data_IF_825707229068
#
_entry.id   IF_825707229068
#
_cell.length_a   1.000
_cell.length_b   1.000
_cell.length_c   1.000
_cell.angle_alpha   90.00
_cell.angle_beta   90.00
_cell.angle_gamma   90.00
#
_symmetry.space_group_name_H-M   'P 1'
#
loop_
_entity.id
_entity.type
_entity.pdbx_description
1 polymer ?
#
# COMPACT_ATOMS: atom_id res chain seq x y z
N UNK A 1 -22.11 18.97 16.69
CA UNK A 1 -21.53 19.02 15.68
C UNK A 1 -20.65 19.83 15.12
N UNK A 2 -19.49 18.91 15.05
CA UNK A 2 -18.12 19.81 14.46
C UNK A 2 -17.54 18.60 13.81
N UNK A 3 -17.30 19.10 12.34
CA UNK A 3 -16.90 17.88 11.34
C UNK A 3 -15.51 17.26 11.79
N UNK A 4 -15.29 15.85 10.58
CA UNK A 4 -15.19 14.34 10.92
C UNK A 4 -13.51 15.51 10.09
N UNK A 5 -12.47 15.20 11.13
CA UNK A 5 -10.93 15.45 10.40
C UNK A 5 -10.64 14.57 9.82
N UNK A 6 -10.31 14.49 8.71
CA UNK A 6 -9.87 13.54 7.60
C UNK A 6 -8.10 13.53 7.62
N UNK A 7 -7.69 13.62 8.59
CA UNK A 7 -6.23 13.68 8.80
C UNK A 7 -5.58 11.96 9.20
N UNK A 8 -5.75 10.85 8.38
CA UNK A 8 -4.78 9.69 8.56
C UNK A 8 -3.55 10.58 7.64
N UNK A 9 -2.52 11.36 8.19
CA UNK A 9 -1.51 11.68 7.90
C UNK A 9 -0.44 10.86 8.48
N UNK A 10 0.15 9.78 8.03
CA UNK A 10 1.22 8.82 8.02
C UNK A 10 2.30 9.89 8.79
N UNK A 11 2.75 9.32 9.70
CA UNK A 11 3.91 9.60 11.23
C UNK A 11 5.07 9.44 10.38
N UNK A 12 5.58 9.98 8.83
CA UNK A 12 6.42 9.92 8.34
C UNK A 12 7.17 11.51 8.00
N UNK A 13 7.53 11.98 8.81
CA UNK A 13 8.55 12.66 9.31
C UNK A 13 8.42 14.37 7.97
N UNK A 14 7.45 15.08 8.82
CA UNK A 14 7.66 16.74 8.13
C UNK A 14 9.12 16.49 8.42
N UNK A 15 10.17 17.10 6.69
CA UNK A 15 11.06 16.89 6.07
C UNK A 15 10.94 18.54 5.36
N UNK A 16 10.23 19.36 5.95
CA UNK A 16 9.80 20.94 4.90
C UNK A 16 11.08 21.53 3.88
N UNK A 17 11.58 21.01 3.32
CA UNK A 17 12.35 22.07 2.92
C UNK A 17 13.36 21.64 1.75
N UNK A 18 13.66 19.98 1.65
CA UNK A 18 14.75 19.05 0.81
C UNK A 18 13.77 18.75 -0.63
N UNK A 19 14.76 19.10 -1.74
CA UNK A 19 14.34 18.85 -2.92
C UNK A 19 13.64 16.64 -2.63
N UNK A 20 14.71 16.20 -2.06
CA UNK A 20 14.48 14.91 -1.71
C UNK A 20 12.95 14.20 -1.24
N UNK A 21 12.57 15.15 -0.08
CA UNK A 21 11.23 15.41 0.15
C UNK A 21 9.89 15.93 -0.60
N UNK A 22 9.94 16.49 -1.74
CA UNK A 22 9.12 16.64 -2.85
C UNK A 22 8.66 15.70 -3.71
N UNK A 23 9.84 14.97 -4.18
CA UNK A 23 10.22 13.86 -4.95
C UNK A 23 9.48 12.61 -4.58
N UNK A 24 10.23 12.65 -3.50
CA UNK A 24 9.31 10.67 -2.77
C UNK A 24 7.20 11.60 -2.33
N UNK A 25 7.37 12.77 -1.80
CA UNK A 25 6.00 12.92 -1.54
C UNK A 25 5.23 12.94 -3.10
N UNK A 26 5.84 13.08 -4.36
CA UNK A 26 5.03 12.91 -5.40
C UNK A 26 5.05 12.26 -6.13
N UNK A 27 5.91 11.04 -5.65
CA UNK A 27 6.22 9.43 -6.06
C UNK A 27 4.97 8.70 -5.24
N UNK A 28 4.93 9.47 -3.78
CA UNK A 28 3.99 8.49 -2.93
C UNK A 28 2.43 8.67 -3.41
N UNK A 29 2.34 9.81 -3.98
CA UNK A 29 0.68 10.16 -4.43
C UNK A 29 0.63 9.06 -6.01
N UNK A 30 1.26 8.87 -6.70
CA UNK A 30 1.34 8.23 -7.99
C UNK A 30 1.29 6.72 -7.49
N UNK A 31 2.19 6.09 -6.42
CA UNK A 31 1.61 4.78 -5.83
C UNK A 31 0.49 5.35 -5.40
N UNK A 32 -0.42 5.66 -4.33
CA UNK A 32 -1.45 5.81 -4.17
C UNK A 32 -2.13 5.53 -5.26
N UNK A 33 -2.33 6.49 -6.22
CA UNK A 33 -3.28 6.14 -7.28
C UNK A 33 -3.38 4.73 -8.35
N UNK A 34 -2.29 4.30 -7.93
CA UNK A 34 -1.82 3.06 -8.87
C UNK A 34 -2.61 1.79 -7.86
N UNK A 35 -2.72 2.16 -6.68
CA UNK A 35 -3.07 1.32 -5.46
C UNK A 35 -4.59 1.10 -5.22
N UNK A 36 -5.38 2.58 -5.61
CA UNK A 36 -6.32 2.45 -5.75
C UNK A 36 -6.68 1.85 -7.73
N UNK A 37 -6.12 2.40 -8.26
CA UNK A 37 -6.35 1.26 -9.52
C UNK A 37 -6.43 0.05 -9.48
N UNK A 38 -5.64 -0.47 -8.72
CA UNK A 38 -5.60 -1.94 -8.36
C UNK A 38 -6.83 -2.58 -7.41
N UNK A 39 -7.07 -1.51 -6.48
CA UNK A 39 -8.46 -2.13 -6.02
C UNK A 39 -9.40 -1.79 -6.48
N UNK A 40 -9.81 -1.03 -7.08
CA UNK A 40 -10.74 -0.95 -8.13
C UNK A 40 -11.03 -2.09 -8.89
N UNK A 41 -9.77 -2.63 -9.59
CA UNK A 41 -9.71 -3.94 -10.82
C UNK A 41 -10.12 -4.57 -9.47
N UNK A 42 -9.89 -5.36 -8.82
CA UNK A 42 -9.83 -6.45 -7.62
C UNK A 42 -11.47 -6.47 -7.74
N UNK A 43 -12.39 -5.32 -7.11
CA UNK A 43 -13.42 -4.83 -6.64
C UNK A 43 -14.07 -5.35 -7.93
N UNK A 44 -13.84 -4.87 -9.20
CA UNK A 44 -14.87 -5.34 -10.16
C UNK A 44 -14.56 -6.37 -11.33
N UNK A 45 -13.41 -7.04 -10.18
CA UNK A 45 -13.31 -8.73 -10.88
C UNK A 45 -13.96 -9.88 -10.03
N UNK A 46 -14.07 -9.52 -8.26
CA UNK A 46 -15.20 -9.67 -7.54
C UNK A 46 -16.17 -9.97 -8.05
N UNK A 47 -17.23 -8.72 -8.42
CA UNK A 47 -18.42 -8.82 -9.22
C UNK A 47 -18.50 -9.37 -10.35
N UNK A 48 -17.21 -9.33 -11.15
CA UNK A 48 -17.08 -10.05 -12.22
C UNK A 48 -17.69 -11.87 -12.37
N UNK A 49 -16.85 -11.69 -11.36
CA UNK A 49 -16.43 -13.37 -11.00
C UNK A 49 -18.11 -13.88 -10.51
N UNK A 50 -18.84 -12.95 -9.61
CA UNK A 50 -20.16 -13.51 -9.41
C UNK A 50 -21.33 -13.39 -9.63
N UNK A 51 -21.42 -12.61 -10.72
CA UNK A 51 -22.09 -12.30 -12.56
C UNK A 51 -21.46 -13.49 -13.23
N UNK A 52 -20.36 -13.72 -13.52
CA UNK A 52 -20.06 -15.19 -14.49
C UNK A 52 -20.99 -16.51 -13.75
N UNK A 53 -20.89 -16.61 -12.35
CA UNK A 53 -21.15 -17.87 -11.85
C UNK A 53 -22.52 -17.63 -11.65
N UNK A 54 -23.33 -16.62 -11.41
CA UNK A 54 -24.52 -16.29 -11.63
C UNK A 54 -25.11 -17.18 -12.98
N UNK A 55 -24.34 -16.20 -14.18
CA UNK A 55 -24.66 -16.47 -15.45
C UNK A 55 -24.84 -17.96 -15.93
N UNK A 56 -23.98 -18.99 -15.75
CA UNK A 56 -23.66 -20.04 -15.33
C UNK A 56 -24.71 -20.57 -15.17
N UNK A 57 -25.32 -20.58 -13.83
CA UNK A 57 -26.24 -21.20 -13.28
C UNK A 57 -27.71 -21.29 -13.95
N UNK A 58 -27.97 -19.67 -14.73
CA UNK A 58 -28.56 -19.63 -15.50
C UNK A 58 -28.80 -19.90 -16.80
N UNK A 59 -27.83 -20.65 -17.40
CA UNK A 59 -27.34 -21.55 -18.42
C UNK A 59 -26.55 -20.94 -19.67
N UNK A 60 -26.52 -19.63 -19.01
CA UNK A 60 -26.32 -18.48 -20.19
C UNK A 60 -24.83 -18.41 -20.01
N UNK A 61 -23.30 -19.42 -20.33
CA UNK A 61 -22.23 -18.53 -19.18
C UNK A 61 -21.62 -17.73 -20.00
N UNK A 62 -20.69 -16.63 -19.49
CA UNK A 62 -20.02 -15.78 -20.56
C UNK A 62 -18.83 -16.12 -20.76
N UNK A 63 -18.57 -16.12 -22.17
CA UNK A 63 -17.30 -16.93 -22.96
C UNK A 63 -16.57 -15.68 -22.43
N UNK A 64 -14.88 -16.64 -22.17
CA UNK A 64 -13.91 -15.50 -22.75
C UNK A 64 -13.64 -15.09 -21.19
N UNK A 65 -14.16 -15.30 -19.98
CA UNK A 65 -14.33 -14.60 -18.85
C UNK A 65 -13.03 -14.59 -17.89
N UNK A 66 -11.95 -15.97 -18.25
CA UNK A 66 -10.99 -15.95 -17.70
C UNK A 66 -10.32 -15.27 -18.03
N UNK A 67 -9.97 -15.23 -19.32
CA UNK A 67 -9.02 -14.00 -19.74
C UNK A 67 -8.71 -12.93 -19.65
N UNK A 68 -9.81 -12.37 -19.27
CA UNK A 68 -10.61 -10.86 -18.42
C UNK A 68 -9.59 -10.98 -17.03
N UNK A 69 -9.64 -11.90 -16.59
CA UNK A 69 -9.44 -12.17 -14.82
C UNK A 69 -7.91 -12.21 -15.02
N UNK A 70 -7.16 -13.29 -15.55
CA UNK A 70 -6.26 -13.31 -16.10
C UNK A 70 -4.86 -12.15 -15.87
N UNK A 71 -5.84 -11.56 -17.08
CA UNK A 71 -5.22 -9.81 -17.56
C UNK A 71 -4.80 -9.10 -16.35
N UNK A 72 -6.41 -9.18 -15.77
CA UNK A 72 -6.78 -7.94 -14.68
C UNK A 72 -5.67 -8.31 -13.06
N UNK A 73 -5.06 -9.57 -12.70
CA UNK A 73 -4.16 -10.18 -12.09
C UNK A 73 -3.06 -9.49 -11.99
N UNK A 74 -2.59 -9.42 -13.55
CA UNK A 74 -1.52 -8.66 -13.73
C UNK A 74 -1.56 -7.26 -13.29
N UNK A 75 -2.38 -6.36 -13.78
CA UNK A 75 -2.86 -5.01 -13.13
C UNK A 75 -2.51 -4.91 -11.80
N UNK A 76 -3.30 -5.53 -11.21
CA UNK A 76 -3.37 -5.65 -8.73
C UNK A 76 -2.63 -5.96 -8.79
N UNK A 77 -1.43 -7.05 -9.62
CA UNK A 77 -0.70 -7.69 -8.69
C UNK A 77 0.68 -6.88 -8.93
N UNK A 78 0.73 -6.08 -9.64
CA UNK A 78 2.20 -5.51 -10.06
C UNK A 78 1.73 -3.94 -9.15
N UNK A 79 0.45 -2.93 -9.79
CA UNK A 79 0.55 -1.91 -9.09
C UNK A 79 0.87 -1.93 -7.31
N UNK A 80 -0.09 -2.90 -7.10
CA UNK A 80 0.06 -3.47 -5.91
C UNK A 80 1.39 -3.75 -4.63
N UNK A 81 2.73 -4.45 -6.36
CA UNK A 81 3.47 -4.87 -5.41
C UNK A 81 4.39 -3.62 -5.25
N UNK A 82 4.34 -2.26 -6.30
CA UNK A 82 4.89 -1.30 -6.00
C UNK A 82 4.94 -0.25 -4.96
N UNK A 83 3.08 -0.65 -4.51
CA UNK A 83 2.94 0.08 -3.63
C UNK A 83 3.47 -0.68 -2.20
N UNK A 84 3.01 -2.27 -2.20
CA UNK A 84 3.81 -2.61 -1.04
C UNK A 84 5.46 -2.44 -0.66
N UNK A 85 5.99 -2.37 -1.74
CA UNK A 85 7.58 -1.68 -1.40
C UNK A 85 8.16 -0.57 -1.01
N UNK A 86 7.06 0.66 -1.17
CA UNK A 86 7.13 1.83 -0.48
C UNK A 86 6.28 1.38 1.53
N UNK A 87 5.87 0.51 1.73
CA UNK A 87 5.58 0.46 2.79
C UNK A 87 6.77 -0.47 3.76
N UNK A 88 7.74 -0.71 2.38
CA UNK A 88 9.00 -2.08 3.22
C UNK A 88 8.32 -3.11 3.36
N UNK A 89 7.57 -3.67 3.05
CA UNK A 89 6.99 -5.21 3.01
C UNK A 89 7.62 -6.12 2.24
N UNK A 90 8.01 -6.01 1.95
CA UNK A 90 9.31 -7.07 1.07
C UNK A 90 10.31 -7.34 1.80
N UNK A 91 10.32 -8.61 2.17
CA UNK A 91 11.12 -8.69 3.20
C UNK A 91 12.54 -8.00 3.43
N UNK A 92 12.56 -7.38 4.39
CA UNK A 92 13.90 -6.91 4.82
C UNK A 92 13.88 -7.53 6.32
N UNK A 93 15.06 -8.14 6.04
CA UNK A 93 15.48 -8.51 7.11
C UNK A 93 16.20 -7.98 8.06
N UNK A 94 15.17 -7.28 8.89
CA UNK A 94 15.00 -6.27 9.67
C UNK A 94 15.84 -7.49 11.57
N UNK A 95 15.17 -8.43 11.33
CA UNK A 95 15.59 -9.16 12.67
C UNK A 95 17.40 -9.11 12.95
N UNK A 96 17.55 -8.96 11.74
CA UNK A 96 19.46 -9.19 11.73
C UNK A 96 20.35 -8.06 11.94
N UNK A 97 19.13 -6.97 11.47
CA UNK A 97 19.98 -5.38 10.97
C UNK A 97 20.03 -4.72 12.18
N UNK A 98 18.75 -4.81 12.94
CA UNK A 98 18.11 -4.33 14.21
C UNK A 98 19.15 -4.20 15.11
N UNK A 99 19.87 -5.71 15.34
CA UNK A 99 20.95 -5.81 16.25
C UNK A 99 22.51 -4.68 15.86
N UNK A 100 22.41 -4.43 14.42
CA UNK A 100 24.02 -3.93 14.17
C UNK A 100 23.98 -2.53 14.41
N UNK A 101 24.94 -1.65 15.42
CA UNK A 101 24.68 -0.70 15.93
C UNK A 101 25.40 0.07 14.62
N UNK A 102 24.80 1.31 14.41
CA UNK A 102 25.44 2.98 14.10
C UNK A 102 25.59 2.88 12.41
N UNK A 103 26.64 3.44 11.89
CA UNK A 103 26.74 3.66 10.50
C UNK A 103 26.70 2.48 9.52
N UNK A 104 26.87 1.56 10.24
CA UNK A 104 27.38 0.12 8.95
C UNK A 104 25.56 -0.27 9.23
N UNK A 105 24.85 -0.17 10.00
CA UNK A 105 23.06 -0.59 9.58
C UNK A 105 22.96 0.18 7.87
N UNK A 106 23.00 1.47 8.09
CA UNK A 106 22.95 2.24 7.60
C UNK A 106 23.81 2.06 5.60
N UNK A 107 24.82 1.36 5.55
CA UNK A 107 25.46 1.03 4.58
C UNK A 107 25.00 -0.46 4.20
N UNK A 108 24.26 -1.28 5.19
CA UNK A 108 24.04 -2.43 4.71
C UNK A 108 22.47 -2.05 3.95
N UNK A 109 21.37 -1.23 4.40
CA UNK A 109 20.36 -1.14 3.89
C UNK A 109 20.34 -0.45 2.55
N UNK A 110 21.74 0.79 2.76
CA UNK A 110 21.91 1.70 1.39
C UNK A 110 22.13 0.35 0.19
N UNK A 111 23.18 -0.73 0.68
CA UNK A 111 23.33 -1.88 -0.74
C UNK A 111 22.53 -3.08 -0.66
N UNK A 112 21.79 -3.11 -0.14
CA UNK A 112 20.30 -3.94 0.02
C UNK A 112 19.59 -3.38 -0.97
N UNK A 113 19.40 -1.89 -0.44
CA UNK A 113 18.09 -1.39 -1.54
C UNK A 113 19.03 -1.25 -2.97
N UNK A 114 19.86 -0.90 -3.56
CA UNK A 114 20.72 -0.74 -4.34
C UNK A 114 20.56 -1.72 -5.16
N UNK A 115 21.06 -3.21 -4.54
CA UNK A 115 21.24 -4.65 -5.48
C UNK A 115 19.69 -4.74 -5.52
N UNK A 116 18.75 -4.29 -4.83
CA UNK A 116 17.27 -4.73 -5.64
C UNK A 116 17.02 -3.49 -6.54
N UNK A 117 17.67 -2.46 -6.72
CA UNK A 117 17.00 -1.30 -7.50
C UNK A 117 17.51 -1.86 -9.04
N UNK A 118 19.16 -2.45 -9.00
CA UNK A 118 19.66 -3.01 -10.25
C UNK A 118 18.71 -4.13 -10.70
N UNK A 119 18.39 -4.98 -9.92
CA UNK A 119 17.36 -5.96 -10.39
C UNK A 119 16.22 -5.52 -10.90
N UNK A 120 15.60 -4.37 -10.37
CA UNK A 120 14.63 -4.81 -11.04
C UNK A 120 14.68 -3.48 -12.34
N UNK A 121 15.59 -2.58 -12.39
CA UNK A 121 16.36 -2.20 -13.71
C UNK A 121 16.52 -3.50 -14.80
N UNK A 122 16.98 -4.24 -14.29
CA UNK A 122 16.90 -5.77 -15.21
C UNK A 122 15.77 -6.21 -16.02
N UNK A 123 14.56 -6.41 -14.66
CA UNK A 123 13.49 -6.50 -14.60
C UNK A 123 12.71 -5.67 -15.92
N UNK A 124 12.93 -4.05 -16.05
CA UNK A 124 12.36 -3.65 -16.18
C UNK A 124 12.69 -3.97 -18.14
N UNK A 125 14.13 -4.07 -18.40
CA UNK A 125 14.37 -4.01 -19.80
C UNK A 125 13.76 -5.55 -20.30
N UNK A 126 13.79 -6.70 -19.19
CA UNK A 126 12.97 -7.68 -19.98
C UNK A 126 11.90 -7.58 -20.56
N UNK A 127 10.72 -7.22 -19.15
CA UNK A 127 9.34 -6.86 -19.75
C UNK A 127 9.42 -5.84 -20.23
N UNK A 128 10.02 -5.15 -20.96
CA UNK A 128 9.94 -3.78 -22.08
C UNK A 128 10.07 -4.89 -23.02
N UNK A 129 11.34 -5.71 -23.85
CA UNK A 129 11.19 -6.96 -24.63
C UNK A 129 9.87 -7.85 -24.40
N UNK A 130 9.46 -8.37 -23.52
CA UNK A 130 8.60 -9.43 -23.82
C UNK A 130 7.12 -8.35 -24.26
N UNK A 131 7.12 -6.97 -23.73
CA UNK A 131 5.67 -6.37 -24.46
C UNK A 131 5.85 -6.21 -25.78
N UNK A 132 7.11 -6.22 -26.03
CA UNK A 132 7.46 -5.80 -27.52
C UNK A 132 7.37 -6.77 -28.40
N UNK A 133 8.21 -7.66 -27.64
CA UNK A 133 7.80 -8.85 -28.62
C UNK A 133 6.02 -9.49 -28.73
N UNK A 134 4.75 -9.11 -27.77
CA UNK A 134 4.26 -9.23 -27.79
C UNK A 134 2.96 -8.34 -28.86
N UNK A 135 3.40 -7.29 -28.76
CA UNK A 135 3.01 -5.37 -29.59
C UNK A 135 2.96 -6.59 -31.51
N UNK A 136 4.53 -6.96 -31.55
CA UNK A 136 5.04 -7.00 -32.76
C UNK A 136 4.06 -8.33 -33.90
N UNK A 137 4.17 -9.67 -32.84
CA UNK A 137 3.68 -10.72 -33.07
C UNK A 137 1.94 -10.86 -33.08
N UNK A 138 1.42 -9.24 -32.34
CA UNK A 138 -0.19 -9.82 -32.22
C UNK A 138 -0.88 -10.74 -31.43
N UNK A 139 0.13 -11.22 -30.45
CA UNK A 139 0.04 -11.50 -29.39
C UNK A 139 -1.78 -12.03 -28.49
N UNK A 140 -2.35 -13.35 -28.81
CA UNK A 140 -4.21 -13.00 -28.27
C UNK A 140 -3.96 -13.70 -27.28
N UNK A 141 -5.01 -13.94 -26.48
CA UNK A 141 -5.37 -15.04 -26.17
C UNK A 141 -6.16 -16.03 -26.69
N UNK A 142 -6.46 -17.04 -25.81
CA UNK A 142 -6.74 -18.53 -26.36
C UNK A 142 -8.64 -18.54 -26.42
N UNK A 143 -8.98 -18.07 -25.98
CA UNK A 143 -10.79 -18.08 -25.85
C UNK A 143 -11.24 -16.68 -26.81
N UNK A 144 -10.81 -16.03 -26.46
CA UNK A 144 -11.49 -14.48 -26.98
C UNK A 144 -10.62 -13.73 -28.24
N UNK A 145 -9.18 -14.15 -28.37
CA UNK A 145 -8.67 -13.23 -29.09
C UNK A 145 -8.07 -11.94 -28.77
N UNK A 146 -8.30 -12.11 -26.91
CA UNK A 146 -8.30 -10.68 -26.42
C UNK A 146 -6.51 -10.26 -27.06
N UNK A 147 -6.15 -9.15 -27.40
CA UNK A 147 -4.52 -8.62 -27.38
C UNK A 147 -4.22 -8.14 -26.14
N UNK A 148 -3.05 -8.78 -25.47
CA UNK A 148 -2.19 -9.42 -24.32
C UNK A 148 -1.16 -8.42 -24.49
N UNK A 149 -1.21 -6.84 -25.33
CA UNK A 149 -0.05 -6.56 -24.86
C UNK A 149 -0.44 -5.20 -24.11
N UNK A 150 -1.92 -5.14 -23.37
CA UNK A 150 -2.00 -4.00 -22.98
C UNK A 150 -1.47 -4.27 -21.32
N UNK A 151 -1.91 -5.88 -21.33
CA UNK A 151 -1.56 -5.90 -19.59
C UNK A 151 0.30 -6.29 -19.64
N UNK A 152 0.55 -6.62 -20.48
CA UNK A 152 2.18 -6.67 -20.88
C UNK A 152 3.08 -5.46 -20.68
N UNK A 153 2.01 -4.53 -20.98
CA UNK A 153 2.66 -2.74 -20.74
C UNK A 153 2.84 -2.49 -20.01
N UNK A 154 1.66 -2.70 -18.51
CA UNK A 154 1.45 -2.12 -17.30
C UNK A 154 2.35 -2.95 -16.38
N UNK A 155 3.29 -3.96 -16.75
CA UNK A 155 4.32 -4.56 -15.86
C UNK A 155 5.62 -3.70 -15.95
N UNK A 156 5.93 -3.34 -17.24
CA UNK A 156 7.43 -2.29 -16.41
C UNK A 156 6.89 -0.88 -16.96
N UNK A 157 5.80 -0.51 -16.65
CA UNK A 157 5.36 1.09 -15.92
C UNK A 157 5.37 0.99 -14.19
N UNK A 158 4.51 -0.61 -13.73
CA UNK A 158 4.63 -0.72 -12.20
C UNK A 158 6.19 -0.58 -11.92
N UNK A 159 7.02 -1.40 -12.42
CA UNK A 159 8.28 -1.89 -12.24
C UNK A 159 9.45 -0.22 -12.35
N UNK A 160 8.55 0.37 -13.46
CA UNK A 160 9.36 2.00 -13.20
C UNK A 160 9.06 2.76 -11.96
N UNK A 161 7.96 2.89 -11.38
CA UNK A 161 7.26 3.04 -10.45
C UNK A 161 7.60 2.91 -9.04
N UNK A 162 8.51 0.98 -8.90
CA UNK A 162 8.81 0.77 -7.82
C UNK A 162 10.42 0.95 -7.81
N UNK A 163 10.93 1.07 -9.26
CA UNK A 163 12.54 1.49 -9.41
C UNK A 163 12.63 2.85 -8.89
N UNK A 164 11.88 4.04 -9.14
CA UNK A 164 12.15 5.32 -8.70
C UNK A 164 12.14 5.39 -7.40
N UNK A 165 11.18 4.36 -6.76
CA UNK A 165 11.22 4.41 -5.12
C UNK A 165 12.36 3.88 -4.42
N UNK A 166 12.96 2.90 -5.31
CA UNK A 166 14.31 2.18 -4.71
C UNK A 166 15.24 3.26 -4.79
N UNK A 167 15.45 4.07 -5.82
CA UNK A 167 16.56 4.75 -6.21
C UNK A 167 16.03 6.02 -5.23
N UNK A 168 15.51 6.17 -4.54
CA UNK A 168 15.19 7.38 -3.12
C UNK A 168 15.44 7.00 -2.32
N UNK A 169 15.22 5.44 -1.82
CA UNK A 169 15.52 4.96 -0.75
C UNK A 169 17.07 4.88 -0.71
N UNK A 170 17.95 4.52 -1.79
CA UNK A 170 19.07 3.95 -1.95
C UNK A 170 19.81 5.22 -1.82
N UNK A 171 19.38 6.83 -1.86
CA UNK A 171 20.08 7.87 -1.83
C UNK A 171 19.56 8.46 -0.49
N UNK A 172 18.41 8.42 0.06
CA UNK A 172 17.94 8.51 1.55
C UNK A 172 19.16 7.23 2.86
N UNK A 173 19.33 6.21 2.53
CA UNK A 173 20.34 5.55 2.71
C UNK A 173 21.52 5.50 3.02
N UNK A 174 21.70 6.49 1.61
CA UNK A 174 23.45 6.99 1.75
C UNK A 174 23.91 7.92 2.41
N UNK A 175 22.39 9.09 1.86
CA UNK A 175 22.71 10.45 2.85
C UNK A 175 22.76 10.00 4.49
N UNK A 176 22.26 9.05 5.09
CA UNK A 176 22.05 8.75 6.07
C UNK A 176 23.39 8.28 6.81
N UNK A 177 23.91 7.18 5.86
CA UNK A 177 25.34 6.57 6.02
C UNK A 177 26.36 7.47 6.27
N UNK A 178 26.55 9.02 5.52
CA UNK A 178 27.44 9.69 5.80
C UNK A 178 26.99 10.60 6.52
N UNK A 179 25.75 11.22 6.92
CA UNK A 179 25.46 11.67 8.25
C UNK A 179 24.37 11.31 9.28
N UNK A 180 25.03 10.41 9.95
CA UNK A 180 24.15 10.16 10.87
C UNK A 180 22.77 10.63 11.88
N UNK A 181 23.07 11.88 11.96
CA UNK A 181 22.49 12.53 12.45
C UNK A 181 21.65 13.91 11.82
N UNK A 182 21.26 13.03 10.76
CA UNK A 182 20.12 13.80 9.81
C UNK A 182 18.77 13.07 9.75
N UNK A 183 17.64 14.27 9.73
CA UNK A 183 16.45 13.42 9.77
C UNK A 183 16.33 12.48 8.59
N UNK A 184 15.48 10.98 8.64
CA UNK A 184 15.56 10.20 8.17
C UNK A 184 14.54 11.01 6.90
N UNK A 185 14.27 10.56 5.76
CA UNK A 185 13.61 11.04 4.66
C UNK A 185 13.89 10.48 3.37
N UNK A 186 12.57 9.75 2.69
CA UNK A 186 12.21 8.93 2.05
C UNK A 186 12.50 7.42 2.56
N UNK A 187 12.97 7.14 3.40
CA UNK A 187 13.36 6.27 4.14
C UNK A 187 11.82 4.92 4.87
N UNK A 188 11.47 3.93 4.66
CA UNK A 188 10.73 3.24 4.90
C UNK A 188 10.86 3.06 6.37
N UNK A 189 11.00 3.32 7.96
CA UNK A 189 10.87 3.35 9.37
C UNK A 189 10.42 2.11 9.94
N UNK A 190 10.69 1.14 9.49
CA UNK A 190 9.70 0.25 10.81
C UNK A 190 10.04 0.63 12.32
N UNK A 191 8.83 0.53 12.83
CA UNK A 191 9.23 0.58 14.21
C UNK A 191 9.39 -0.42 14.72
N UNK A 192 10.74 -0.61 15.86
CA UNK A 192 10.85 -2.04 16.89
C UNK A 192 9.46 -2.46 17.05
N UNK A 193 9.41 -4.16 16.94
CA UNK A 193 8.22 -4.64 17.61
C UNK A 193 7.83 -4.25 19.19
N UNK A 194 9.04 -3.84 19.72
CA UNK A 194 8.19 -3.21 20.92
C UNK A 194 7.92 -1.77 20.84
N UNK A 195 8.44 -1.23 20.36
CA UNK A 195 7.36 0.55 19.73
C UNK A 195 5.92 0.14 19.12
N UNK A 196 6.37 -0.86 18.41
CA UNK A 196 4.86 -0.91 17.71
C UNK A 196 3.83 -1.64 18.95
N UNK A 197 4.48 -2.75 19.52
CA UNK A 197 3.16 -3.02 20.68
C UNK A 197 3.36 -1.48 21.50
N UNK A 198 3.73 -0.55 21.97
CA UNK A 198 3.78 -0.13 22.81
C UNK A 198 2.70 1.38 22.30
N UNK A 199 2.75 1.51 20.99
CA UNK A 199 1.61 2.00 20.01
C UNK A 199 0.30 1.48 20.13
N UNK A 200 0.56 0.30 19.64
CA UNK A 200 -0.92 -0.48 19.54
C UNK A 200 -1.26 -0.19 21.01
N UNK A 201 -0.59 -0.59 22.31
CA UNK A 201 -1.30 -0.81 23.68
C UNK A 201 -2.01 1.03 23.52
N UNK A 202 -1.28 1.92 23.63
CA UNK A 202 -1.62 3.40 23.68
C UNK A 202 -2.62 2.98 22.78
N UNK A 203 -2.87 3.29 21.91
CA UNK A 203 -4.15 3.48 20.80
C UNK A 203 -5.22 2.48 21.59
N UNK A 204 -5.07 1.12 21.72
CA UNK A 204 -6.03 0.00 22.68
C UNK A 204 -6.59 1.27 24.16
N UNK A 205 -5.42 1.88 24.40
CA UNK A 205 -5.75 2.46 25.86
C UNK A 205 -6.67 3.45 25.41
N UNK A 206 -6.56 4.29 24.69
CA UNK A 206 -6.94 5.51 24.14
C UNK A 206 -8.51 5.00 23.65
N UNK A 207 -8.61 3.79 23.01
CA UNK A 207 -9.90 3.40 21.95
C UNK A 207 -10.60 2.98 23.37
N UNK A 208 -10.66 2.32 24.63
CA UNK A 208 -10.91 2.10 26.01
C UNK A 208 -11.34 3.21 26.75
N UNK A 209 -10.29 4.37 26.92
CA UNK A 209 -11.09 5.38 27.43
C UNK A 209 -12.32 6.33 26.90
N UNK A 210 -12.29 6.66 25.61
CA UNK A 210 -13.12 7.17 24.74
C UNK A 210 -14.61 5.98 24.95
N UNK A 211 -14.47 4.83 24.67
CA UNK A 211 -15.97 3.48 25.09
C UNK A 211 -16.33 4.01 26.36
N UNK A 212 -15.41 3.85 27.51
CA UNK A 212 -15.55 4.27 29.02
C UNK A 212 -16.40 5.75 29.07
N UNK A 213 -15.81 6.89 28.55
CA UNK A 213 -16.28 7.71 28.24
C UNK A 213 -17.89 8.28 27.75
N UNK A 214 -17.99 7.97 26.34
CA UNK A 214 -19.55 7.48 25.60
C UNK A 214 -20.52 6.38 26.79
N UNK A 215 -19.95 5.48 27.31
CA UNK A 215 -20.98 5.06 27.99
C UNK A 215 -21.28 5.39 29.51
N UNK A 216 -20.16 6.72 30.01
CA UNK A 216 -20.47 7.65 31.57
C UNK A 216 -21.94 8.51 30.88
N UNK A 217 -21.65 9.07 29.08
CA UNK A 217 -22.61 10.03 29.26
C UNK A 217 -23.72 9.41 28.48
N UNK A 218 -24.01 8.03 28.19
CA UNK A 218 -24.73 7.45 28.20
C UNK A 218 -25.90 6.75 28.85
N UNK A 219 -25.24 6.48 29.98
CA UNK A 219 -25.42 5.80 31.05
C UNK A 219 -25.61 6.67 32.28
N UNK A 220 -25.86 8.36 31.85
CA UNK A 220 -26.03 10.11 32.89
C UNK A 220 -27.70 10.43 32.03
N UNK A 221 -28.23 9.39 31.10
CA UNK A 221 -29.46 10.00 30.72
C UNK A 221 -30.59 9.33 31.29
N UNK A 222 -30.40 8.03 32.07
CA UNK A 222 -31.25 7.27 32.21
C UNK A 222 -31.55 7.34 34.16
N UNK A 223 -31.78 8.08 34.54
CA UNK A 223 -31.43 8.33 36.15
C UNK A 223 -32.38 9.38 36.49
N UNK A 224 -33.69 10.12 35.74
CA UNK A 224 -34.52 10.88 35.71
C UNK A 224 -35.83 10.14 36.04
N UNK A 225 -36.20 9.54 36.49
CA UNK A 225 -37.47 8.77 37.20
C UNK A 225 -38.44 9.55 37.67
N UNK A 226 -39.54 10.29 37.20
CA UNK A 226 -40.31 11.17 38.09
C UNK A 226 -41.11 10.38 38.85
N UNK A 227 -40.69 10.36 40.71
CA UNK A 227 -41.46 10.03 41.47
C UNK A 227 -42.04 11.50 41.81
N UNK A 228 -43.42 11.91 41.56
CA UNK A 228 -44.27 12.50 42.16
C UNK A 228 -45.60 11.73 42.45
N UNK A 229 -45.75 11.24 43.33
CA UNK A 229 -46.59 11.54 44.46
C UNK A 229 -48.25 11.65 43.37
N UNK A 230 -48.82 10.73 44.20
CA UNK A 230 -50.23 10.96 44.74
C UNK A 230 -51.37 12.20 44.95
N UNK A 231 -52.25 12.52 44.09
CA UNK A 231 -53.54 13.06 44.65
C UNK A 231 -54.81 12.86 43.72
N UNK A 232 -55.99 12.44 44.08
CA UNK A 232 -57.48 12.38 43.63
C UNK A 232 -57.53 11.63 42.08
N UNK A 233 -58.19 10.59 42.11
CA UNK A 233 -59.80 11.26 42.54
C UNK A 233 -60.51 9.73 42.67
#
# INVERSE_FOLDING_TARGET
MAGVGTAGTHPGGAGGGSLLGKVSDQLAKLEDLLNIVAAITIFVLMLGTTISIACRISGFPIPGYLDISEQAIAIFAFFGAAYGQRLGAHIRMELVIGALPGRLRWMIEALATFVGFLLILVLIRYSWDFFLNAYLIGDSTVDIEFPTWPAKLLVPIAFSVWAARLALETVGYLRLAIWPSAVPVAVPLQLSPAEEAEREIREAGIAREEIEAVARTSGGASAHSPDRKERGE
#
